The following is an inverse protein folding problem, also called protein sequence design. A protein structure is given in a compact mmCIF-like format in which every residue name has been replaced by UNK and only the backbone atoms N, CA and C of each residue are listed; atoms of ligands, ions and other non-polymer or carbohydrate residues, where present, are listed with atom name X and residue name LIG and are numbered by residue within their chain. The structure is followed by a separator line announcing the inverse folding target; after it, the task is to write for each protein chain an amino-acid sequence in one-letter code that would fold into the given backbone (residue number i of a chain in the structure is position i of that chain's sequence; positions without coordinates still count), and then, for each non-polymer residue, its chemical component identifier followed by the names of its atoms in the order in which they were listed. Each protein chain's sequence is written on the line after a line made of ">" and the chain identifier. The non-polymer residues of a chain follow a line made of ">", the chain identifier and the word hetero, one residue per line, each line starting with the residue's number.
data_IF_899857713725
#
_entry.id   IF_899857713725
#
_cell.length_a   1.000
_cell.length_b   1.000
_cell.length_c   1.000
_cell.angle_alpha   90.00
_cell.angle_beta   90.00
_cell.angle_gamma   90.00
#
_symmetry.space_group_name_H-M   'P 1'
#
loop_
_entity.id
_entity.type
_entity.pdbx_description
1 polymer ?
#
# COMPACT_ATOMS: atom_id res chain seq x y z
N UNK A 1 12.55 -0.40 -20.18
CA UNK A 1 11.87 0.88 -19.29
C UNK A 1 13.17 2.07 -19.56
N UNK A 2 13.26 2.75 -20.17
CA UNK A 2 14.16 3.90 -20.79
C UNK A 2 14.90 5.11 -19.58
N UNK A 3 15.29 5.24 -18.59
CA UNK A 3 15.91 6.90 -18.57
C UNK A 3 15.86 7.47 -17.27
N UNK A 4 15.06 7.23 -16.89
CA UNK A 4 14.34 8.47 -15.68
C UNK A 4 15.03 7.81 -14.25
N UNK A 5 16.45 8.52 -14.08
CA UNK A 5 16.95 8.23 -13.09
C UNK A 5 16.52 8.76 -11.19
N UNK A 6 15.52 9.02 -11.37
CA UNK A 6 15.07 10.04 -10.30
C UNK A 6 15.04 8.61 -9.00
N UNK A 7 14.99 9.12 -7.67
CA UNK A 7 14.78 8.51 -6.75
C UNK A 7 13.35 7.92 -7.01
N UNK A 8 12.11 8.57 -7.37
CA UNK A 8 10.75 8.00 -7.41
C UNK A 8 11.04 6.83 -8.45
N UNK A 9 11.59 7.55 -9.66
CA UNK A 9 11.48 5.76 -10.34
C UNK A 9 12.29 4.59 -9.94
N UNK A 10 13.78 4.54 -9.08
CA UNK A 10 14.51 3.61 -8.58
C UNK A 10 13.76 3.20 -7.44
N UNK A 11 13.00 3.74 -6.98
CA UNK A 11 12.00 2.84 -5.33
C UNK A 11 11.02 2.64 -6.23
N UNK A 12 10.15 3.12 -7.05
CA UNK A 12 9.26 2.70 -7.99
C UNK A 12 9.25 0.84 -8.74
N UNK A 13 10.37 1.26 -9.53
CA UNK A 13 11.37 -0.15 -10.10
C UNK A 13 11.61 -1.09 -9.01
N UNK A 14 12.10 -0.44 -7.76
CA UNK A 14 12.18 -2.07 -7.13
C UNK A 14 11.27 -2.37 -6.33
N UNK A 15 10.73 -1.58 -5.64
CA UNK A 15 8.81 -2.23 -5.53
C UNK A 15 8.13 -2.76 -6.73
N UNK A 16 8.21 -2.57 -7.18
CA UNK A 16 7.55 -3.46 -8.82
C UNK A 16 8.28 -4.81 -8.55
N UNK A 17 9.23 -4.36 -9.11
CA UNK A 17 10.33 -5.57 -9.35
C UNK A 17 10.66 -7.23 -8.29
N UNK A 18 9.82 -6.61 -6.88
CA UNK A 18 9.96 -7.33 -5.34
C UNK A 18 8.28 -7.62 -4.82
N UNK A 19 7.02 -7.15 -5.54
CA UNK A 19 5.86 -7.35 -5.46
C UNK A 19 5.34 -6.80 -4.58
N UNK A 20 5.79 -5.75 -4.30
CA UNK A 20 5.21 -4.50 -3.21
C UNK A 20 4.44 -3.63 -4.15
N UNK A 21 3.14 -3.44 -2.90
CA UNK A 21 2.12 -2.33 -4.08
C UNK A 21 2.00 -0.84 -3.38
N UNK A 22 3.23 -0.25 -3.01
CA UNK A 22 3.47 0.82 -2.06
C UNK A 22 4.45 0.61 -1.03
N UNK A 23 4.13 2.23 0.06
CA UNK A 23 5.08 2.38 0.93
C UNK A 23 3.85 2.76 1.76
N UNK A 24 4.49 2.49 3.40
CA UNK A 24 3.80 2.58 4.24
C UNK A 24 4.74 2.88 5.79
N UNK A 25 4.46 3.66 6.19
CA UNK A 25 4.77 4.17 8.22
C UNK A 25 4.69 2.88 8.57
N UNK A 26 5.70 2.68 9.64
CA UNK A 26 5.37 1.76 10.83
C UNK A 26 4.55 1.98 12.00
N UNK A 27 3.47 1.67 11.97
CA UNK A 27 2.08 2.21 12.84
C UNK A 27 0.47 2.31 11.74
N UNK A 28 1.20 2.15 10.31
CA UNK A 28 0.05 2.04 9.03
C UNK A 28 -1.02 3.32 9.28
N UNK A 29 -0.33 4.70 10.01
CA UNK A 29 -1.24 5.80 9.94
C UNK A 29 -0.75 6.35 8.43
N UNK A 30 0.19 5.80 7.73
CA UNK A 30 -0.19 6.61 6.02
C UNK A 30 0.61 5.25 5.52
N UNK A 31 -0.06 5.52 3.67
CA UNK A 31 0.21 4.56 2.81
C UNK A 31 0.45 5.38 1.55
N UNK A 32 1.00 4.89 0.39
CA UNK A 32 1.42 5.96 -0.87
C UNK A 32 1.25 4.21 -1.60
N UNK A 33 0.21 4.18 -2.78
CA UNK A 33 0.78 3.44 -3.87
C UNK A 33 1.81 3.79 -4.72
N UNK A 34 2.31 2.52 -5.67
CA UNK A 34 3.25 2.52 -6.55
C UNK A 34 3.39 3.97 -7.68
N UNK A 35 2.09 4.64 -8.06
CA UNK A 35 1.90 5.36 -8.91
C UNK A 35 1.89 6.99 -7.80
N UNK A 36 1.63 6.91 -6.54
CA UNK A 36 1.37 8.21 -5.28
C UNK A 36 2.60 8.59 -4.86
N UNK A 37 3.33 7.73 -4.93
CA UNK A 37 4.64 8.13 -4.20
C UNK A 37 5.53 9.37 -4.14
N UNK A 38 4.67 10.28 -5.26
CA UNK A 38 5.56 11.56 -5.34
C UNK A 38 4.73 12.23 -5.72
N UNK A 39 3.80 13.76 -5.43
CA UNK A 39 4.46 14.16 -4.09
C UNK A 39 3.67 13.37 -2.89
N UNK A 40 4.44 13.05 -1.40
CA UNK A 40 4.20 12.80 -0.67
C UNK A 40 4.18 13.78 0.54
N UNK A 41 2.93 13.93 1.17
CA UNK A 41 2.69 14.96 1.76
C UNK A 41 3.35 14.65 3.64
N UNK A 42 3.81 14.08 3.47
CA UNK A 42 4.86 13.42 5.26
C UNK A 42 5.44 12.22 5.29
N UNK A 43 6.56 12.54 4.24
CA UNK A 43 7.77 11.78 3.78
C UNK A 43 8.80 11.52 5.56
N UNK A 44 8.84 10.10 5.61
CA UNK A 44 9.35 9.63 6.83
C UNK A 44 10.56 9.05 6.69
N UNK A 45 11.41 8.64 7.32
CA UNK A 45 12.48 7.65 7.31
C UNK A 45 12.62 5.84 7.42
N UNK A 46 10.72 6.43 7.99
CA UNK A 46 10.57 4.87 8.54
C UNK A 46 9.69 4.16 7.21
N UNK A 47 9.17 4.88 6.32
CA UNK A 47 8.65 4.46 5.38
C UNK A 47 8.89 2.90 4.84
N UNK A 48 8.42 1.93 4.45
CA UNK A 48 8.92 0.39 4.31
C UNK A 48 8.02 0.51 3.06
N UNK A 49 8.57 -0.77 2.50
CA UNK A 49 7.06 -1.58 1.05
C UNK A 49 6.47 -2.32 2.10
N UNK A 50 5.23 -2.44 1.32
CA UNK A 50 3.88 -2.98 1.92
C UNK A 50 3.29 -3.19 0.51
N UNK A 51 1.36 -3.78 1.10
CA UNK A 51 0.74 -4.75 -0.22
C UNK A 51 0.07 -3.64 -0.04
N UNK A 52 -1.35 -3.61 -1.01
CA UNK A 52 -2.79 -2.76 -1.09
C UNK A 52 -3.81 -3.74 -0.69
N UNK A 53 -4.26 -3.53 0.18
CA UNK A 53 -5.60 -4.11 0.97
C UNK A 53 -6.55 -3.16 1.00
N UNK A 54 -8.22 -3.68 0.98
CA UNK A 54 -9.27 -2.79 1.30
C UNK A 54 -9.19 -2.51 2.98
N UNK A 55 -10.21 -1.37 2.97
CA UNK A 55 -9.83 -1.23 4.43
C UNK A 55 -11.22 -1.97 5.36
N UNK A 56 -10.78 -3.09 6.24
CA UNK A 56 -12.04 -3.81 6.48
C UNK A 56 -12.96 -3.09 7.16
N UNK A 57 -12.82 -1.57 8.17
CA UNK A 57 -13.42 -0.35 8.55
C UNK A 57 -14.31 -0.08 7.86
N UNK A 58 -13.77 0.14 6.04
CA UNK A 58 -14.33 1.41 5.23
C UNK A 58 -14.46 2.69 5.23
N UNK A 59 -13.26 3.38 6.17
CA UNK A 59 -13.29 4.75 6.17
C UNK A 59 -12.57 4.81 4.91
N UNK A 60 -11.86 3.95 4.33
CA UNK A 60 -10.93 3.86 2.92
C UNK A 60 -11.10 3.18 2.03
N UNK A 61 -10.98 3.88 0.89
CA UNK A 61 -11.04 2.42 -0.21
C UNK A 61 -10.09 1.28 -0.31
N UNK A 62 -8.48 1.66 0.30
CA UNK A 62 -7.52 1.06 0.28
C UNK A 62 -6.62 1.71 1.25
N UNK A 63 -5.76 0.79 2.01
CA UNK A 63 -4.79 0.89 3.06
C UNK A 63 -3.33 -0.15 2.23
N UNK A 64 -2.33 0.07 2.90
CA UNK A 64 -1.05 -0.14 2.66
C UNK A 64 -0.84 -1.43 3.67
N UNK A 65 -0.64 -2.43 3.78
CA UNK A 65 -0.08 -3.43 4.54
C UNK A 65 1.49 -3.93 4.79
N UNK A 66 1.96 -4.21 6.25
CA UNK A 66 3.03 -4.61 6.09
C UNK A 66 3.45 -6.22 6.13
N UNK A 67 2.32 -6.72 5.52
CA UNK A 67 2.16 -8.53 5.02
C UNK A 67 1.16 -8.61 4.05
N UNK A 68 1.36 -9.49 2.81
CA UNK A 68 0.02 -10.30 1.87
C UNK A 68 -0.47 -10.95 2.78
N UNK A 69 0.02 -11.51 4.10
CA UNK A 69 -0.82 -12.40 4.90
C UNK A 69 -2.05 -10.92 5.81
N UNK A 70 -1.74 -10.14 5.89
CA UNK A 70 -3.22 -9.02 6.46
C UNK A 70 -3.80 -8.47 5.53
N UNK A 71 -3.16 -7.95 4.35
CA UNK A 71 -3.76 -7.33 3.25
C UNK A 71 -4.44 -8.52 2.64
N UNK A 72 -4.53 -9.68 2.82
CA UNK A 72 -5.49 -10.89 2.37
C UNK A 72 -6.53 -11.12 3.32
N UNK A 73 -6.33 -11.13 4.99
CA UNK A 73 -7.30 -11.04 5.88
C UNK A 73 -7.83 -9.84 5.65
N UNK A 74 -7.88 -8.39 5.34
CA UNK A 74 -8.50 -7.37 5.13
C UNK A 74 -9.46 -7.86 4.05
N UNK A 75 -8.91 -8.32 2.89
CA UNK A 75 -10.10 -8.83 1.61
C UNK A 75 -10.99 -9.74 2.15
N UNK A 76 -11.22 -10.91 3.32
CA UNK A 76 -11.63 -11.61 3.51
C UNK A 76 -12.86 -11.18 4.65
N UNK A 77 -12.13 -10.40 5.14
CA UNK A 77 -12.96 -9.58 6.30
C UNK A 77 -14.48 -8.60 5.09
N UNK A 78 -13.71 -7.94 4.77
CA UNK A 78 -14.64 -6.81 3.75
C UNK A 78 -15.75 -8.29 3.13
N UNK A 79 -15.36 -8.99 2.42
CA UNK A 79 -15.95 -9.99 1.59
C UNK A 79 -17.46 -11.16 3.04
N UNK A 80 -16.89 -10.83 3.66
CA UNK A 80 -17.69 -11.59 5.02
C UNK A 80 -18.72 -10.79 5.57
N UNK A 81 -18.22 -9.13 5.68
CA UNK A 81 -19.10 -8.32 5.81
C UNK A 81 -20.33 -7.62 4.77
N UNK A 82 -20.40 -7.70 3.56
CA UNK A 82 -21.04 -7.80 2.22
C UNK A 82 -21.91 -8.56 2.38
N UNK A 83 -21.53 -10.54 2.65
CA UNK A 83 -23.03 -10.89 2.90
C UNK A 83 -23.30 -11.09 4.50
N UNK A 84 -23.11 -10.35 5.28
CA UNK A 84 -24.30 -10.15 6.78
C UNK A 84 -25.53 -8.97 5.79
N UNK A 85 -25.00 -8.57 4.86
CA UNK A 85 -26.08 -7.38 4.63
C UNK A 85 -27.04 -7.31 3.67
N UNK A 86 -27.17 -8.84 3.31
CA UNK A 86 -28.50 -9.76 2.73
C UNK A 86 -29.30 -10.45 3.00
#
# INVERSE_FOLDING_TARGET
>A
MNGDKSVRAIVSEWLFCNDYDGLVSEGCECGCRLGDLVPCDSPCETCIAGYEGPDPEGDYDWMIYLSKKAAHEARKQLSAKENEQD
#
